data_IF_100633549375
#
_entry.id   IF_100633549375
#
_cell.length_a   1.000
_cell.length_b   1.000
_cell.length_c   1.000
_cell.angle_alpha   90.00
_cell.angle_beta   90.00
_cell.angle_gamma   90.00
#
_symmetry.space_group_name_H-M   'P 1'
#
loop_
_entity.id
_entity.type
_entity.pdbx_description
1 polymer ?
#
# COMPACT_ATOMS: atom_id res chain seq x y z
N UNK A 1 19.66 -5.15 -10.70
CA UNK A 1 19.27 -5.66 -9.30
C UNK A 1 19.64 -6.94 -9.11
N UNK A 2 20.56 -6.79 -7.73
CA UNK A 2 21.27 -8.19 -7.51
C UNK A 2 20.19 -8.72 -6.51
N UNK A 3 19.35 -9.46 -6.67
CA UNK A 3 18.29 -10.21 -5.65
C UNK A 3 19.25 -11.01 -4.65
N UNK A 4 19.90 -10.21 -4.17
CA UNK A 4 20.65 -11.35 -2.73
C UNK A 4 21.07 -10.55 -1.88
N UNK A 5 21.24 -9.45 -1.80
CA UNK A 5 21.24 -8.87 -0.39
C UNK A 5 20.33 -8.25 0.32
N UNK A 6 20.33 -9.11 2.02
CA UNK A 6 20.12 -8.67 2.90
C UNK A 6 20.59 -7.25 3.24
N UNK A 7 19.27 -6.16 3.24
CA UNK A 7 19.31 -5.00 3.90
C UNK A 7 18.58 -4.80 4.67
N UNK A 8 19.06 -4.10 6.09
CA UNK A 8 18.26 -3.61 7.26
C UNK A 8 16.47 -2.82 7.01
N UNK A 9 16.55 -2.63 5.75
CA UNK A 9 15.29 -1.47 4.77
C UNK A 9 14.46 -2.89 4.57
N UNK A 10 14.62 -4.02 4.64
CA UNK A 10 13.58 -5.00 4.02
C UNK A 10 12.61 -4.78 5.47
N UNK A 11 11.28 -4.73 4.70
CA UNK A 11 10.25 -4.44 4.83
C UNK A 11 9.61 -5.49 5.82
N UNK A 12 9.68 -5.21 7.19
CA UNK A 12 8.90 -6.74 8.05
C UNK A 12 7.20 -6.53 8.42
N UNK A 13 6.50 -5.17 8.44
CA UNK A 13 5.19 -4.72 8.20
C UNK A 13 5.42 -3.73 7.69
N UNK A 14 3.58 -3.62 6.99
CA UNK A 14 3.27 -1.96 6.65
C UNK A 14 1.84 -2.46 7.27
N UNK A 15 1.08 -0.80 7.03
CA UNK A 15 -0.50 -0.47 7.51
C UNK A 15 -1.46 -0.64 6.37
N UNK A 16 -2.44 -1.79 6.13
CA UNK A 16 -3.42 -2.23 5.02
C UNK A 16 -3.66 -0.72 4.49
N UNK A 17 -3.36 -0.47 2.88
CA UNK A 17 -4.60 0.31 2.23
C UNK A 17 -5.03 0.06 1.30
N UNK A 18 -6.46 0.05 1.51
CA UNK A 18 -6.77 -1.41 0.49
C UNK A 18 -8.57 -0.33 0.19
N UNK A 19 -8.46 -0.39 -0.81
CA UNK A 19 -10.66 0.13 -1.20
C UNK A 19 -11.45 -0.97 -1.81
N UNK A 20 -11.52 -1.57 -0.92
CA UNK A 20 -12.89 -2.60 -1.14
C UNK A 20 -14.13 -2.11 -1.35
N UNK A 21 -14.94 -3.17 -2.44
CA UNK A 21 -16.05 -2.52 -3.06
C UNK A 21 -16.44 -0.84 -3.10
N UNK A 22 -15.44 -0.54 -3.77
CA UNK A 22 -15.41 1.32 -4.05
C UNK A 22 -15.43 2.30 -2.72
N UNK A 23 -14.93 1.68 -2.07
CA UNK A 23 -15.07 1.97 -0.10
C UNK A 23 -13.53 1.55 0.56
N UNK A 24 -13.38 2.84 1.32
CA UNK A 24 -12.06 2.79 2.33
C UNK A 24 -12.46 2.08 3.54
N UNK A 25 -12.23 0.99 4.44
CA UNK A 25 -12.28 0.79 5.79
C UNK A 25 -13.85 -0.39 5.49
N UNK A 26 -14.22 -0.70 4.11
CA UNK A 26 -15.95 -1.44 4.09
C UNK A 26 -15.87 -2.28 3.75
N UNK A 27 -16.99 -2.77 2.91
CA UNK A 27 -17.48 -3.99 2.44
C UNK A 27 -17.89 -5.11 3.21
N UNK A 28 -16.92 -5.94 4.17
CA UNK A 28 -17.32 -6.84 4.99
C UNK A 28 -16.73 -6.44 6.60
N UNK A 29 -17.47 -6.07 6.92
CA UNK A 29 -17.03 -5.74 8.82
C UNK A 29 -15.83 -6.45 9.43
N UNK A 30 -16.43 -7.84 9.24
CA UNK A 30 -15.62 -9.12 10.20
C UNK A 30 -14.17 -9.28 9.36
N UNK A 31 -13.68 -8.84 8.05
CA UNK A 31 -12.72 -8.66 7.36
C UNK A 31 -11.76 -7.55 7.05
N UNK A 32 -12.54 -6.29 7.09
CA UNK A 32 -12.45 -5.28 6.10
C UNK A 32 -12.45 -3.47 6.93
N UNK A 33 -13.04 -4.28 8.30
CA UNK A 33 -13.62 -2.66 9.20
C UNK A 33 -11.90 -2.50 9.46
N UNK A 34 -12.21 -1.10 9.85
CA UNK A 34 -10.62 -0.70 10.81
C UNK A 34 -9.82 0.10 9.81
N UNK A 35 -9.48 -0.44 8.77
CA UNK A 35 -9.02 0.30 7.74
C UNK A 35 -9.10 1.26 6.84
N UNK A 36 -8.57 2.38 6.11
CA UNK A 36 -6.41 2.40 6.41
C UNK A 36 -6.76 3.08 7.98
N UNK A 37 -5.55 2.81 8.70
CA UNK A 37 -4.98 3.05 9.79
C UNK A 37 -5.37 4.09 10.23
N UNK A 38 -4.88 5.32 9.48
CA UNK A 38 -4.60 6.76 9.75
C UNK A 38 -5.88 7.34 8.55
N UNK A 39 -7.40 7.27 8.82
CA UNK A 39 -7.94 8.07 7.66
C UNK A 39 -8.22 9.30 7.95
N UNK A 40 -8.36 10.12 6.64
CA UNK A 40 -8.34 11.60 7.22
C UNK A 40 -10.34 11.98 7.35
N UNK A 41 -10.88 13.28 7.55
CA UNK A 41 -11.97 13.30 8.03
C UNK A 41 -12.84 12.87 6.76
N UNK A 42 -12.62 12.94 5.64
CA UNK A 42 -13.66 12.40 4.94
C UNK A 42 -13.62 10.67 5.01
N UNK A 43 -12.56 9.76 5.33
CA UNK A 43 -12.39 8.33 5.98
C UNK A 43 -11.42 8.01 4.77
N UNK A 44 -10.55 8.84 3.98
CA UNK A 44 -9.81 8.55 2.69
C UNK A 44 -8.32 8.36 3.61
N UNK A 45 -7.58 7.60 2.87
CA UNK A 45 -5.94 7.10 3.34
C UNK A 45 -5.03 8.53 3.44
N UNK A 46 -4.58 8.76 4.16
CA UNK A 46 -3.44 9.49 4.12
C UNK A 46 -2.20 9.00 3.87
N UNK A 47 -2.01 7.69 4.45
CA UNK A 47 -0.55 7.10 4.43
C UNK A 47 -0.75 6.15 5.13
N UNK A 48 0.21 5.58 5.31
CA UNK A 48 0.59 4.38 6.45
C UNK A 48 1.88 4.26 6.90
N UNK A 49 2.29 3.36 7.69
CA UNK A 49 3.85 3.10 8.13
C UNK A 49 4.20 2.15 7.42
N UNK A 50 5.70 1.97 7.42
CA UNK A 50 5.99 1.08 7.23
C UNK A 50 7.39 0.67 8.43
N UNK A 51 7.59 -0.69 8.72
CA UNK A 51 8.31 -0.65 9.62
C UNK A 51 9.84 -1.91 8.93
N UNK A 52 10.70 -1.78 9.36
CA UNK A 52 12.14 -2.11 8.46
C UNK A 52 12.62 -3.15 9.45
N UNK A 53 13.57 -4.32 9.58
CA UNK A 53 14.48 -5.27 9.95
C UNK A 53 15.00 -4.61 10.89
N UNK A 54 15.64 -3.42 10.73
CA UNK A 54 16.40 -2.68 11.81
C UNK A 54 15.71 -1.66 12.55
N UNK A 55 13.95 -2.01 13.09
CA UNK A 55 13.49 -1.49 13.73
C UNK A 55 12.88 -0.60 13.55
N UNK A 56 13.64 0.48 12.48
CA UNK A 56 13.26 2.12 12.27
C UNK A 56 11.86 2.05 11.64
N UNK A 57 10.97 3.05 11.82
CA UNK A 57 9.21 3.25 11.48
C UNK A 57 9.24 3.79 10.02
N UNK A 58 8.80 3.99 9.05
CA UNK A 58 8.69 5.58 8.16
C UNK A 58 7.42 5.92 8.24
N UNK A 59 6.67 7.25 7.62
CA UNK A 59 5.39 7.25 7.36
C UNK A 59 6.24 7.35 6.27
N UNK A 60 4.47 6.83 4.97
CA UNK A 60 4.86 7.02 3.55
C UNK A 60 3.13 7.52 3.40
N UNK A 61 3.23 8.45 2.95
CA UNK A 61 1.55 9.45 2.24
C UNK A 61 1.50 8.59 1.26
N UNK A 62 0.14 8.42 0.99
CA UNK A 62 -0.97 7.71 -0.26
C UNK A 62 -0.44 7.86 -1.36
N UNK A 63 -0.12 9.24 -1.56
CA UNK A 63 0.60 9.44 -2.55
C UNK A 63 1.29 8.86 -3.56
N UNK A 64 2.65 8.71 -2.47
CA UNK A 64 3.49 7.55 -2.67
C UNK A 64 3.73 6.57 -2.63
N UNK A 65 2.50 5.44 -2.14
CA UNK A 65 1.99 4.00 -2.97
C UNK A 65 1.78 3.91 -4.32
N UNK A 66 1.59 3.04 -4.31
CA UNK A 66 1.09 2.28 -6.07
C UNK A 66 0.29 1.11 -5.64
N UNK A 67 -0.89 1.12 -7.03
CA UNK A 67 -1.23 -0.14 -7.26
C UNK A 67 -0.70 -1.03 -7.50
N UNK A 68 -0.27 -1.89 -6.21
CA UNK A 68 0.16 -3.33 -6.69
C UNK A 68 -0.59 -4.44 -7.42
N UNK A 69 -1.91 -4.39 -6.64
CA UNK A 69 -2.44 -5.78 -6.96
C UNK A 69 -3.99 -5.55 -6.79
N UNK A 70 -4.96 -6.37 -7.80
CA UNK A 70 -6.00 -6.79 -7.19
C UNK A 70 -6.41 -8.47 -8.17
N UNK A 71 -7.05 -9.38 -7.10
CA UNK A 71 -7.84 -10.04 -8.20
C UNK A 71 -9.53 -9.83 -8.60
N UNK A 72 -9.50 -8.56 -8.62
CA UNK A 72 -10.78 -8.23 -8.85
C UNK A 72 -10.68 -6.74 -9.89
N UNK A 73 -9.73 -6.82 -10.90
CA UNK A 73 -9.53 -5.53 -11.81
C UNK A 73 -10.84 -4.88 -12.02
N UNK A 74 -11.64 -5.06 -11.99
CA UNK A 74 -12.79 -4.42 -12.63
C UNK A 74 -13.12 -3.33 -11.59
N UNK A 75 -12.48 -2.83 -10.34
CA UNK A 75 -12.27 -1.62 -9.61
C UNK A 75 -13.46 -1.97 -8.14
N UNK A 76 -13.31 -3.54 -7.68
CA UNK A 76 -13.85 -3.74 -6.38
C UNK A 76 -13.28 -3.40 -5.53
N UNK A 77 -11.49 -4.04 -5.56
CA UNK A 77 -10.64 -4.61 -4.75
C UNK A 77 -9.57 -3.87 -5.16
N UNK A 78 -8.86 -3.13 -4.42
CA UNK A 78 -7.59 -2.25 -5.21
C UNK A 78 -6.83 -2.33 -3.56
N UNK A 79 -5.23 -2.52 -4.23
CA UNK A 79 -4.51 -2.83 -2.70
C UNK A 79 -3.50 -1.85 -3.36
N UNK A 80 -2.80 -1.03 -2.33
CA UNK A 80 -1.68 -0.09 -2.25
C UNK A 80 -0.47 -0.55 -1.53
N UNK A 81 0.35 -0.18 -1.93
CA UNK A 81 1.91 -0.16 -1.29
C UNK A 81 2.81 0.54 -1.43
N UNK A 82 3.78 0.56 -0.38
CA UNK A 82 5.32 1.95 -1.33
C UNK A 82 5.96 0.62 -1.23
N UNK A 83 6.57 0.66 -2.15
CA UNK A 83 8.39 0.36 -2.87
C UNK A 83 9.14 0.73 -3.08
N UNK A 84 10.37 1.07 -2.73
CA UNK A 84 11.35 2.13 -2.44
C UNK A 84 11.94 1.44 -3.98
N UNK A 85 12.37 0.46 -4.87
CA UNK A 85 12.40 0.38 -5.70
C UNK A 85 11.24 -1.33 -6.36
N UNK A 86 10.78 -1.04 -7.48
CA UNK A 86 9.85 -1.62 -8.70
C UNK A 86 10.83 -2.72 -9.41
N UNK A 87 12.31 -2.10 -9.83
CA UNK A 87 12.91 -2.93 -10.73
C UNK A 87 12.91 -2.37 -12.03
N UNK A 88 12.85 -3.36 -13.26
CA UNK A 88 12.29 -2.96 -14.48
C UNK A 88 10.54 -2.91 -14.59
N UNK A 89 10.28 -3.27 -13.53
CA UNK A 89 8.64 -3.14 -13.72
C UNK A 89 8.53 -1.55 -13.54
N UNK A 90 9.13 -0.99 -12.37
CA UNK A 90 9.58 0.81 -12.46
C UNK A 90 9.80 1.84 -13.41
N UNK A 91 10.26 0.79 -13.85
CA UNK A 91 11.32 1.51 -15.56
C UNK A 91 9.98 0.97 -16.87
N UNK A 92 9.27 0.35 -16.85
CA UNK A 92 7.86 0.22 -17.92
C UNK A 92 7.50 1.30 -17.86
N UNK A 93 7.40 2.33 -17.27
CA UNK A 93 6.29 3.38 -17.31
C UNK A 93 4.67 2.54 -17.18
N UNK A 94 4.52 1.33 -16.56
CA UNK A 94 3.32 0.77 -15.95
C UNK A 94 2.63 1.02 -14.89
N UNK A 95 3.31 1.78 -13.66
CA UNK A 95 2.91 1.85 -12.43
C UNK A 95 1.70 2.71 -12.51
N UNK A 96 1.00 2.19 -12.16
CA UNK A 96 -0.83 3.40 -11.81
C UNK A 96 -0.52 4.05 -10.19
N UNK A 97 -0.92 5.08 -10.41
CA UNK A 97 -0.79 5.82 -9.26
C UNK A 97 -2.28 5.69 -8.44
N UNK A 98 -1.93 5.64 -7.42
CA UNK A 98 -3.49 6.33 -6.24
C UNK A 98 -4.31 7.01 -6.66
N UNK A 99 -5.12 6.83 -6.61
CA UNK A 99 -6.16 7.69 -7.06
C UNK A 99 -7.63 7.43 -6.17
N UNK A 100 -8.33 8.90 -5.46
CA UNK A 100 -9.33 8.36 -4.23
C UNK A 100 -10.71 7.94 -4.92
#
# INVERSE_FOLDING_TARGET
MSSGQVSPLMLIAADVIAKIDGRWGAGRPTCYSGYPAHPNSAGRPTGGNQAYVDGSVSWKKFEQMIFIHSWNPGGSRQYYAYQEDLGDYGKSGRIVKPRY
#
